data_IF_899217187043
#
_entry.id   IF_899217187043
#
_cell.length_a   1.000
_cell.length_b   1.000
_cell.length_c   1.000
_cell.angle_alpha   90.00
_cell.angle_beta   90.00
_cell.angle_gamma   90.00
#
_symmetry.space_group_name_H-M   'P 1'
#
loop_
_entity.id
_entity.type
_entity.pdbx_description
1 polymer ?
#
# COMPACT_ATOMS: atom_id res chain seq x y z
N UNK A 1 28.16 -26.34 -24.68
CA UNK A 1 27.97 -27.27 -25.69
C UNK A 1 29.38 -27.14 -26.27
N UNK A 2 29.85 -28.85 -26.95
CA UNK A 2 30.65 -28.71 -27.86
C UNK A 2 29.96 -28.09 -29.44
N UNK A 3 31.15 -28.16 -29.80
CA UNK A 3 31.18 -27.70 -31.58
C UNK A 3 30.84 -29.12 -31.80
N UNK A 4 29.94 -29.53 -33.25
CA UNK A 4 29.93 -30.75 -33.72
C UNK A 4 31.39 -31.27 -33.96
N UNK A 5 31.09 -32.66 -33.50
CA UNK A 5 32.44 -33.35 -33.86
C UNK A 5 32.72 -33.51 -35.54
N UNK A 6 34.17 -33.95 -35.13
CA UNK A 6 34.75 -33.30 -36.61
C UNK A 6 34.23 -34.91 -37.24
N UNK A 7 34.28 -34.41 -38.47
CA UNK A 7 33.46 -35.62 -39.41
C UNK A 7 34.75 -36.58 -39.60
N UNK A 8 34.14 -38.14 -40.39
CA UNK A 8 34.69 -39.24 -40.52
C UNK A 8 35.78 -38.93 -41.82
N UNK A 9 37.38 -39.48 -41.77
CA UNK A 9 38.23 -39.59 -42.78
C UNK A 9 37.41 -40.35 -43.69
N UNK A 10 36.47 -40.52 -44.17
CA UNK A 10 36.10 -40.55 -45.68
C UNK A 10 35.81 -39.81 -46.96
N UNK A 11 35.35 -39.89 -47.97
CA UNK A 11 35.16 -39.26 -48.94
C UNK A 11 33.91 -38.46 -48.93
N UNK A 12 33.07 -39.17 -48.04
CA UNK A 12 31.56 -38.85 -47.58
C UNK A 12 31.46 -38.76 -46.59
N UNK A 13 32.62 -38.44 -45.70
CA UNK A 13 32.51 -38.02 -44.22
C UNK A 13 31.06 -39.04 -43.34
N UNK A 14 30.98 -40.63 -43.42
CA UNK A 14 30.31 -41.58 -42.84
C UNK A 14 31.18 -42.77 -42.64
N UNK A 15 30.55 -43.60 -41.67
CA UNK A 15 31.32 -44.54 -41.99
C UNK A 15 30.22 -45.66 -42.55
N UNK A 16 31.18 -46.72 -42.87
CA UNK A 16 31.05 -47.64 -43.97
C UNK A 16 31.32 -49.05 -43.47
N UNK A 17 30.26 -49.98 -44.08
CA UNK A 17 30.82 -51.50 -43.54
C UNK A 17 31.69 -51.91 -44.61
N UNK A 18 32.49 -53.20 -44.38
CA UNK A 18 33.58 -53.83 -45.21
C UNK A 18 32.29 -54.70 -45.96
N UNK A 19 32.78 -54.60 -47.19
CA UNK A 19 31.79 -55.45 -48.30
C UNK A 19 33.13 -57.03 -49.07
N UNK A 20 32.70 -57.94 -48.01
CA UNK A 20 33.66 -59.38 -48.42
C UNK A 20 33.57 -60.00 -49.94
N UNK A 21 32.35 -59.45 -50.33
CA UNK A 21 32.02 -59.72 -52.14
C UNK A 21 33.25 -59.23 -52.84
N UNK A 22 33.59 -57.65 -52.29
CA UNK A 22 34.73 -57.08 -53.22
C UNK A 22 36.14 -56.88 -52.42
N UNK A 23 36.27 -57.84 -51.46
CA UNK A 23 37.52 -57.03 -50.43
C UNK A 23 37.64 -55.43 -50.04
N UNK A 24 36.33 -55.01 -49.85
CA UNK A 24 36.60 -53.51 -49.16
C UNK A 24 36.62 -53.86 -47.65
N UNK A 25 37.46 -52.99 -47.15
CA UNK A 25 37.39 -52.96 -45.40
C UNK A 25 36.85 -52.08 -44.65
N UNK A 26 35.86 -52.24 -44.17
CA UNK A 26 35.28 -51.43 -43.27
C UNK A 26 36.17 -50.09 -42.64
N UNK A 27 34.96 -48.79 -42.44
CA UNK A 27 35.81 -47.70 -41.62
C UNK A 27 36.00 -47.78 -40.62
N UNK A 28 37.34 -47.57 -40.26
CA UNK A 28 37.61 -48.49 -38.65
C UNK A 28 36.89 -46.97 -37.58
N UNK A 29 36.84 -47.20 -36.37
CA UNK A 29 36.32 -45.99 -35.39
C UNK A 29 37.67 -45.46 -34.84
N UNK A 30 38.22 -44.60 -35.02
CA UNK A 30 39.40 -44.45 -34.51
C UNK A 30 38.86 -43.80 -33.54
N UNK A 31 40.23 -43.25 -32.30
CA UNK A 31 40.02 -42.96 -31.40
C UNK A 31 39.46 -41.67 -31.35
N UNK A 32 40.01 -40.74 -31.85
CA UNK A 32 39.54 -38.98 -31.53
C UNK A 32 37.63 -39.35 -31.94
N UNK A 33 37.37 -40.47 -32.68
CA UNK A 33 35.82 -40.18 -32.56
C UNK A 33 35.24 -40.67 -31.41
N UNK A 34 35.76 -42.18 -30.63
CA UNK A 34 35.41 -42.44 -29.78
C UNK A 34 35.43 -41.47 -28.75
N UNK A 35 37.15 -40.83 -28.48
CA UNK A 35 37.20 -39.69 -27.11
C UNK A 35 36.22 -38.33 -27.80
N UNK A 36 35.79 -38.55 -28.54
CA UNK A 36 34.85 -37.20 -29.15
C UNK A 36 33.06 -37.54 -28.34
N UNK A 37 32.68 -38.55 -29.06
CA UNK A 37 31.60 -38.86 -28.34
C UNK A 37 31.45 -39.34 -26.55
N UNK A 38 32.90 -39.84 -25.73
CA UNK A 38 33.20 -39.94 -24.84
C UNK A 38 32.80 -38.12 -24.08
N UNK A 39 33.49 -37.48 -24.48
CA UNK A 39 33.25 -35.71 -24.33
C UNK A 39 31.92 -35.13 -24.59
N UNK A 40 31.34 -35.86 -25.46
CA UNK A 40 29.90 -35.09 -25.81
C UNK A 40 28.83 -35.65 -24.44
N UNK A 41 29.30 -37.05 -24.50
CA UNK A 41 27.92 -37.49 -23.12
C UNK A 41 28.72 -36.66 -21.87
N UNK A 42 30.01 -36.75 -21.32
CA UNK A 42 30.32 -35.83 -20.38
C UNK A 42 29.81 -34.82 -20.30
N UNK A 43 29.89 -33.99 -21.55
CA UNK A 43 29.41 -32.36 -21.33
C UNK A 43 27.65 -32.64 -21.36
N UNK A 44 27.08 -33.36 -22.06
CA UNK A 44 25.92 -33.34 -21.28
C UNK A 44 25.36 -33.70 -19.78
N UNK A 45 25.96 -34.69 -19.35
CA UNK A 45 26.38 -35.13 -18.36
C UNK A 45 26.40 -34.22 -17.06
N UNK A 46 27.22 -33.17 -17.97
CA UNK A 46 27.42 -31.68 -16.44
C UNK A 46 26.68 -30.84 -16.71
N UNK A 47 26.23 -30.62 -18.12
CA UNK A 47 24.72 -29.94 -17.94
C UNK A 47 23.69 -30.21 -17.01
N UNK A 48 23.37 -31.63 -16.90
CA UNK A 48 22.45 -32.23 -16.50
C UNK A 48 22.81 -32.28 -14.84
N UNK A 49 23.99 -32.06 -14.63
CA UNK A 49 24.57 -32.40 -12.94
C UNK A 49 24.23 -31.13 -12.66
N UNK A 50 24.74 -29.72 -13.35
CA UNK A 50 24.33 -28.72 -13.19
C UNK A 50 22.64 -27.80 -12.67
N UNK A 51 22.12 -28.96 -13.60
CA UNK A 51 20.38 -28.30 -13.22
C UNK A 51 19.94 -28.97 -11.74
N UNK A 52 20.68 -30.35 -11.55
CA UNK A 52 20.69 -30.53 -10.29
C UNK A 52 21.19 -30.68 -9.34
N UNK A 53 22.12 -29.70 -9.15
CA UNK A 53 22.97 -28.49 -8.15
C UNK A 53 22.07 -27.78 -8.12
N UNK A 54 21.73 -26.97 -8.80
CA UNK A 54 21.08 -25.77 -8.84
C UNK A 54 19.86 -25.96 -8.03
N UNK A 55 19.09 -27.57 -8.52
CA UNK A 55 18.28 -27.73 -7.70
C UNK A 55 18.29 -28.71 -6.44
N UNK A 56 19.54 -28.13 -5.73
CA UNK A 56 19.80 -28.71 -4.38
C UNK A 56 19.25 -30.81 -4.26
N UNK A 57 19.94 -30.82 -5.17
CA UNK A 57 19.72 -32.81 -5.55
C UNK A 57 21.24 -33.25 -6.19
N UNK A 58 21.75 -34.53 -5.76
CA UNK A 58 22.77 -35.18 -5.84
C UNK A 58 22.36 -36.04 -7.07
N UNK A 59 22.97 -36.61 -8.06
CA UNK A 59 23.14 -37.49 -8.95
C UNK A 59 22.95 -38.38 -8.76
N UNK A 60 21.93 -39.08 -9.43
CA UNK A 60 21.22 -40.63 -8.90
C UNK A 60 20.56 -41.57 -9.81
N UNK A 61 21.49 -42.85 -10.16
CA UNK A 61 20.87 -43.71 -11.05
C UNK A 61 19.18 -43.76 -10.96
N UNK A 62 18.82 -43.16 -10.76
CA UNK A 62 16.87 -43.24 -10.73
C UNK A 62 16.17 -42.04 -12.13
N UNK A 63 15.64 -43.35 -12.89
CA UNK A 63 14.80 -42.64 -13.97
C UNK A 63 14.04 -41.18 -13.19
N UNK A 64 13.68 -40.36 -13.98
CA UNK A 64 12.91 -39.08 -13.61
C UNK A 64 13.29 -38.00 -12.90
N UNK A 65 15.26 -37.66 -12.54
CA UNK A 65 15.90 -36.95 -11.89
C UNK A 65 15.74 -35.50 -12.32
N UNK A 66 16.08 -35.79 -13.51
CA UNK A 66 16.38 -34.45 -14.31
C UNK A 66 14.74 -33.55 -14.47
N UNK A 67 13.28 -34.06 -14.28
CA UNK A 67 12.24 -33.89 -14.21
C UNK A 67 11.71 -33.33 -12.66
N UNK A 68 12.45 -34.10 -11.48
CA UNK A 68 12.23 -33.47 -10.62
C UNK A 68 12.85 -32.19 -9.93
N UNK A 69 13.87 -32.33 -10.50
CA UNK A 69 15.36 -30.92 -10.46
C UNK A 69 14.36 -29.75 -11.39
N UNK A 70 13.97 -30.11 -12.45
CA UNK A 70 12.80 -28.97 -13.40
C UNK A 70 12.33 -28.61 -12.34
N UNK A 71 10.96 -29.83 -11.94
CA UNK A 71 9.94 -29.41 -11.30
C UNK A 71 10.28 -28.59 -9.91
N UNK A 72 11.24 -28.98 -9.00
CA UNK A 72 11.70 -28.06 -7.73
C UNK A 72 12.45 -26.80 -8.73
N UNK A 73 13.05 -26.74 -9.13
CA UNK A 73 13.82 -24.79 -9.57
C UNK A 73 12.20 -24.07 -10.21
N UNK A 74 10.99 -25.17 -11.17
CA UNK A 74 10.04 -23.54 -11.60
C UNK A 74 8.63 -24.36 -11.23
N UNK A 75 8.38 -25.06 -9.95
CA UNK A 75 7.07 -25.53 -9.43
C UNK A 75 6.33 -24.47 -9.06
N UNK A 76 5.21 -23.77 -9.39
CA UNK A 76 4.60 -22.49 -8.57
C UNK A 76 4.37 -22.70 -7.43
N UNK A 77 5.00 -23.40 -6.48
CA UNK A 77 5.12 -24.07 -4.75
C UNK A 77 5.97 -23.40 -4.04
N UNK A 78 7.51 -23.38 -4.97
CA UNK A 78 8.32 -22.80 -4.19
C UNK A 78 9.12 -21.88 -3.63
N UNK A 79 8.58 -20.52 -4.09
CA UNK A 79 8.37 -19.36 -3.75
C UNK A 79 7.38 -18.81 -3.76
N UNK A 80 8.09 -17.25 -3.40
CA UNK A 80 6.28 -16.09 -3.37
C UNK A 80 5.57 -16.14 -4.86
N UNK A 81 6.21 -16.04 -5.56
CA UNK A 81 5.15 -16.35 -6.99
C UNK A 81 4.39 -17.41 -7.02
N UNK A 82 4.65 -18.53 -6.58
CA UNK A 82 3.97 -19.86 -7.16
C UNK A 82 3.00 -19.85 -5.97
N UNK A 83 3.21 -19.10 -4.61
CA UNK A 83 1.86 -18.76 -3.78
C UNK A 83 1.11 -17.76 -4.04
N UNK A 84 1.00 -16.87 -4.40
CA UNK A 84 0.39 -16.02 -5.22
C UNK A 84 -0.60 -17.32 -6.81
N UNK A 85 0.55 -17.43 -7.73
CA UNK A 85 -0.12 -17.97 -8.75
C UNK A 85 -1.27 -19.27 -8.40
N UNK A 86 -0.88 -19.64 -7.31
CA UNK A 86 -1.86 -20.86 -7.00
C UNK A 86 -3.12 -20.47 -6.13
N UNK A 87 -3.13 -19.10 -6.19
CA UNK A 87 -4.65 -18.35 -5.64
C UNK A 87 -5.24 -18.47 -6.69
N UNK A 88 -6.91 -18.88 -6.25
CA UNK A 88 -8.21 -19.08 -6.99
C UNK A 88 -8.43 -17.50 -7.05
N UNK A 89 -8.45 -16.93 -7.94
CA UNK A 89 -9.20 -15.67 -8.02
C UNK A 89 -10.46 -15.69 -7.63
N UNK A 90 -11.05 -14.71 -7.32
CA UNK A 90 -12.46 -14.42 -7.25
C UNK A 90 -12.91 -13.28 -7.01
N UNK A 91 -14.01 -12.18 -7.29
CA UNK A 91 -14.45 -10.80 -6.98
C UNK A 91 -14.32 -10.30 -5.40
N UNK A 92 -13.77 -9.63 -5.50
CA UNK A 92 -13.65 -8.15 -4.50
C UNK A 92 -12.75 -9.51 -3.18
N UNK A 93 -11.73 -9.89 -3.38
CA UNK A 93 -10.77 -10.48 -2.77
C UNK A 93 -9.12 -9.03 -2.89
N UNK A 94 -9.07 -9.69 -2.00
CA UNK A 94 -7.11 -8.65 -1.96
C UNK A 94 -6.16 -10.41 -1.56
N UNK A 95 -5.15 -10.96 -2.34
CA UNK A 95 -4.08 -11.65 -2.18
C UNK A 95 -3.47 -10.57 -0.68
N UNK A 96 -2.84 -11.58 0.48
CA UNK A 96 -1.91 -11.53 1.23
C UNK A 96 -0.97 -12.22 1.52
N UNK A 97 0.54 -12.02 2.09
CA UNK A 97 0.49 -13.01 2.82
C UNK A 97 0.72 -14.24 4.15
N UNK A 98 0.50 -15.03 4.23
CA UNK A 98 0.57 -15.74 5.48
C UNK A 98 1.88 -16.52 5.67
N UNK A 99 3.02 -16.39 5.23
CA UNK A 99 4.24 -17.14 5.58
C UNK A 99 5.19 -16.48 4.34
N UNK A 100 6.31 -17.64 4.41
CA UNK A 100 7.34 -16.99 3.63
C UNK A 100 6.90 -17.45 2.11
N UNK A 101 6.61 -18.34 2.08
CA UNK A 101 6.19 -19.30 1.12
C UNK A 101 4.37 -19.38 0.98
N UNK A 102 3.60 -18.84 1.70
CA UNK A 102 1.84 -18.79 2.08
C UNK A 102 1.30 -17.63 1.53
N UNK A 103 0.40 -17.78 0.73
CA UNK A 103 -0.72 -16.43 0.19
C UNK A 103 -1.88 -17.39 0.91
N UNK A 104 -2.79 -16.48 0.91
CA UNK A 104 -4.54 -16.41 1.08
C UNK A 104 -5.09 -15.50 0.81
N UNK A 105 -6.74 -15.27 0.34
CA UNK A 105 -7.24 -14.17 0.02
C UNK A 105 -8.34 -13.89 0.82
N UNK A 106 -8.55 -12.80 1.24
CA UNK A 106 -8.85 -11.87 2.01
C UNK A 106 -9.92 -11.03 1.90
N UNK A 107 -11.77 -10.85 1.94
CA UNK A 107 -12.46 -9.66 1.50
C UNK A 107 -12.11 -8.44 1.92
N UNK A 108 -12.00 -7.71 0.30
CA UNK A 108 -11.93 -6.33 0.24
C UNK A 108 -13.36 -5.60 0.30
N UNK A 109 -13.73 -5.10 1.04
CA UNK A 109 -14.66 -4.31 1.36
C UNK A 109 -15.10 -2.98 0.19
N UNK A 110 -16.21 -3.04 0.21
CA UNK A 110 -16.66 -2.20 -1.32
C UNK A 110 -16.28 -0.55 -0.53
N UNK A 111 -15.97 0.13 0.74
CA UNK A 111 -15.88 0.65 1.34
C UNK A 111 -13.87 1.15 1.33
N UNK A 112 -13.27 -0.20 1.29
CA UNK A 112 -11.68 -0.34 1.05
C UNK A 112 -11.04 0.17 -0.18
N UNK A 113 -12.32 -0.37 -1.21
CA UNK A 113 -12.19 -0.24 -2.48
C UNK A 113 -12.16 1.39 -3.16
N UNK A 114 -13.45 1.84 -2.07
CA UNK A 114 -13.96 3.46 -2.60
C UNK A 114 -11.98 3.78 -1.97
N UNK A 115 -12.21 3.61 -1.03
CA UNK A 115 -10.74 4.77 -0.31
C UNK A 115 -9.23 4.25 -1.38
N UNK A 116 -8.71 3.29 -1.66
CA UNK A 116 -7.95 2.69 -2.61
C UNK A 116 -8.17 3.29 -4.10
N UNK A 117 -9.40 3.86 -4.57
CA UNK A 117 -9.26 4.14 -6.03
C UNK A 117 -9.70 5.76 -6.07
N UNK A 118 -8.95 6.53 -4.85
CA UNK A 118 -8.61 7.78 -4.65
C UNK A 118 -7.63 8.34 -4.99
N UNK A 119 -7.55 9.37 -5.92
CA UNK A 119 -6.19 9.92 -6.60
C UNK A 119 -5.50 10.63 -5.60
N UNK A 120 -6.36 11.01 -4.50
CA UNK A 120 -5.57 13.01 -3.63
C UNK A 120 -6.75 12.59 -2.44
N UNK A 121 -5.77 12.94 -1.42
CA UNK A 121 -6.19 13.28 0.15
C UNK A 121 -7.03 13.35 0.45
N UNK A 122 -7.81 14.89 -0.55
CA UNK A 122 -9.01 15.46 -0.22
C UNK A 122 -10.32 14.28 -0.14
N UNK A 123 -10.31 13.20 -1.09
CA UNK A 123 -11.31 12.49 -1.32
C UNK A 123 -10.95 11.13 -0.67
N UNK A 124 -10.00 11.15 -0.34
CA UNK A 124 -9.82 9.56 0.88
C UNK A 124 -10.61 11.12 2.62
N UNK A 125 -10.11 11.66 2.81
CA UNK A 125 -10.73 12.10 3.81
C UNK A 125 -12.16 12.27 4.00
N UNK A 126 -12.94 13.18 2.64
CA UNK A 126 -14.05 12.88 2.14
C UNK A 126 -15.04 11.44 2.38
N UNK A 127 -14.28 10.56 2.03
CA UNK A 127 -14.85 9.21 2.11
C UNK A 127 -14.61 8.94 3.61
N UNK A 128 -14.10 9.24 4.29
CA UNK A 128 -13.92 8.49 5.89
C UNK A 128 -14.59 9.66 6.63
N UNK A 129 -15.47 10.61 5.78
CA UNK A 129 -16.26 11.92 6.71
C UNK A 129 -15.73 12.27 7.67
N UNK A 130 -14.25 12.43 7.97
CA UNK A 130 -13.87 13.00 9.22
C UNK A 130 -13.96 14.52 9.24
N UNK A 131 -13.77 15.89 8.51
CA UNK A 131 -14.93 16.83 8.49
C UNK A 131 -16.10 16.87 8.54
N UNK A 132 -17.08 16.21 8.64
CA UNK A 132 -18.11 16.19 9.44
C UNK A 132 -18.39 16.31 10.65
N UNK A 133 -17.55 15.46 11.58
CA UNK A 133 -17.37 15.36 12.93
C UNK A 133 -16.59 15.55 13.41
N UNK A 134 -15.69 16.39 13.41
CA UNK A 134 -14.83 17.37 13.71
C UNK A 134 -14.02 18.92 13.36
N UNK A 135 -14.18 19.88 13.65
CA UNK A 135 -14.07 21.24 13.26
C UNK A 135 -12.39 21.04 12.66
N UNK A 136 -11.97 21.68 11.75
CA UNK A 136 -10.83 21.86 11.74
C UNK A 136 -9.68 22.54 12.87
N UNK A 137 -8.39 21.81 13.25
CA UNK A 137 -7.51 22.96 14.06
C UNK A 137 -7.59 24.15 14.03
N UNK A 138 -6.84 24.61 12.69
CA UNK A 138 -6.50 25.75 12.46
C UNK A 138 -7.59 26.38 11.41
N UNK A 139 -8.11 27.53 12.32
CA UNK A 139 -9.07 28.14 11.42
C UNK A 139 -10.66 27.46 11.56
N UNK A 140 -11.02 26.67 12.57
CA UNK A 140 -12.62 26.29 12.32
C UNK A 140 -13.53 27.06 12.31
N UNK A 141 -14.43 26.66 11.26
CA UNK A 141 -15.54 27.07 10.85
C UNK A 141 -17.08 26.16 12.07
N UNK A 142 -17.25 27.00 13.18
CA UNK A 142 -18.42 26.09 13.82
C UNK A 142 -19.65 25.83 13.19
N UNK A 143 -20.20 24.75 12.93
CA UNK A 143 -21.53 24.70 12.73
C UNK A 143 -22.46 23.87 13.69
N UNK A 144 -23.67 23.81 13.45
CA UNK A 144 -24.83 23.39 14.33
C UNK A 144 -24.54 24.34 15.90
N UNK A 145 -24.49 23.38 17.00
CA UNK A 145 -24.92 23.89 18.22
C UNK A 145 -23.70 23.72 19.21
N UNK A 146 -22.57 24.31 18.86
CA UNK A 146 -21.24 24.46 19.61
C UNK A 146 -21.36 24.40 20.95
N UNK A 147 -21.02 23.77 22.17
CA UNK A 147 -21.16 24.16 23.40
C UNK A 147 -19.54 24.01 23.70
N UNK A 148 -19.26 25.47 24.75
CA UNK A 148 -17.62 25.73 25.38
C UNK A 148 -18.37 25.82 26.95
N UNK A 149 -17.51 25.58 27.80
CA UNK A 149 -17.76 25.86 29.29
C UNK A 149 -18.08 27.40 29.56
N UNK A 150 -18.86 27.12 30.60
CA UNK A 150 -19.07 29.03 30.93
C UNK A 150 -17.81 29.39 31.61
N UNK A 151 -17.46 30.35 31.14
CA UNK A 151 -16.29 30.94 32.07
C UNK A 151 -16.31 31.44 33.01
N UNK A 152 -15.78 31.63 34.28
CA UNK A 152 -15.89 32.85 35.13
C UNK A 152 -15.89 34.36 34.97
N UNK A 153 -16.54 34.68 35.75
CA UNK A 153 -17.08 36.38 35.27
C UNK A 153 -15.49 37.34 34.97
N UNK A 154 -14.54 37.42 35.79
CA UNK A 154 -13.59 37.88 36.04
C UNK A 154 -12.32 37.40 34.44
N UNK A 155 -12.58 36.37 33.84
CA UNK A 155 -11.47 35.64 33.20
C UNK A 155 -12.17 36.76 31.85
N UNK A 156 -10.32 37.25 31.44
CA UNK A 156 -10.00 37.24 30.70
C UNK A 156 -9.04 36.57 29.88
N UNK A 157 -8.89 36.00 28.85
CA UNK A 157 -8.11 35.00 28.35
C UNK A 157 -9.08 35.06 26.67
N UNK A 158 -8.26 33.95 25.91
CA UNK A 158 -8.51 33.79 24.40
C UNK A 158 -9.65 32.71 24.15
N UNK A 159 -10.64 32.44 25.16
CA UNK A 159 -11.90 31.45 25.41
C UNK A 159 -13.28 32.29 24.34
N UNK A 160 -13.62 31.38 23.76
CA UNK A 160 -14.96 31.66 23.23
C UNK A 160 -16.20 31.78 24.13
N UNK A 161 -16.80 33.22 24.13
CA UNK A 161 -17.65 33.53 24.95
C UNK A 161 -18.76 32.39 24.84
N UNK A 162 -19.63 32.01 25.82
CA UNK A 162 -20.95 31.98 25.68
C UNK A 162 -22.28 32.58 25.61
N UNK A 163 -23.16 32.01 25.29
CA UNK A 163 -24.39 32.69 25.69
C UNK A 163 -24.85 33.01 26.97
N UNK A 164 -24.28 32.24 27.64
CA UNK A 164 -25.01 32.41 29.06
C UNK A 164 -23.72 33.25 29.58
N UNK A 165 -22.74 33.46 29.67
CA UNK A 165 -21.33 34.35 30.11
C UNK A 165 -21.99 35.72 29.39
N UNK A 166 -22.45 36.21 28.28
CA UNK A 166 -22.68 37.28 27.67
C UNK A 166 -24.04 37.87 28.22
N UNK A 167 -25.23 37.02 28.69
CA UNK A 167 -26.38 37.42 29.30
C UNK A 167 -26.23 37.60 30.18
N UNK A 168 -25.25 37.33 31.39
CA UNK A 168 -24.93 37.77 32.85
C UNK A 168 -24.51 38.81 32.78
N UNK A 169 -23.20 39.17 31.75
CA UNK A 169 -22.85 40.29 32.18
C UNK A 169 -23.39 41.59 31.83
N UNK A 170 -24.18 41.10 30.64
CA UNK A 170 -25.63 42.40 30.35
C UNK A 170 -26.58 42.49 31.84
N UNK A 171 -26.92 40.95 32.35
CA UNK A 171 -27.61 41.56 33.88
C UNK A 171 -27.08 42.03 35.01
N UNK A 172 -26.04 41.83 34.64
CA UNK A 172 -25.05 42.59 35.92
C UNK A 172 -24.30 43.98 35.37
N UNK A 173 -24.62 44.52 34.14
CA UNK A 173 -24.28 45.80 33.79
C UNK A 173 -26.29 46.38 33.85
N UNK A 174 -26.37 45.59 34.35
CA UNK A 174 -28.48 46.60 34.46
C UNK A 174 -28.44 46.71 35.89
N UNK A 175 -27.86 46.04 36.37
CA UNK A 175 -27.45 46.11 38.02
C UNK A 175 -28.89 46.19 39.55
N UNK A 176 -30.11 45.93 38.25
CA UNK A 176 -31.11 46.19 39.35
C UNK A 176 -31.82 47.77 39.01
N UNK A 177 -31.10 48.28 37.89
CA UNK A 177 -31.79 49.36 37.38
C UNK A 177 -33.41 49.51 37.25
N UNK A 178 -34.16 50.53 37.09
CA UNK A 178 -35.73 50.77 37.39
C UNK A 178 -36.08 49.63 35.94
N UNK A 179 -36.88 49.18 35.01
CA UNK A 179 -37.50 48.82 34.15
C UNK A 179 -37.41 49.86 32.91
N UNK A 180 -37.38 51.34 33.63
CA UNK A 180 -37.36 52.53 32.38
C UNK A 180 -35.93 52.82 32.51
N UNK A 181 -35.48 52.80 33.27
CA UNK A 181 -33.85 53.23 33.07
C UNK A 181 -32.89 52.12 32.61
N UNK A 182 -33.45 51.22 32.51
CA UNK A 182 -32.81 48.99 32.26
C UNK A 182 -31.72 49.26 30.86
N UNK A 183 -31.44 50.17 30.18
CA UNK A 183 -30.70 49.74 29.09
C UNK A 183 -29.75 51.41 28.77
N UNK A 184 -28.98 51.66 28.61
CA UNK A 184 -28.15 52.85 28.17
C UNK A 184 -28.81 53.92 26.83
N UNK A 185 -29.58 53.02 26.62
CA UNK A 185 -30.60 54.22 25.62
C UNK A 185 -31.55 54.95 26.54
N UNK A 186 -32.33 54.19 27.27
CA UNK A 186 -33.17 54.88 28.21
C UNK A 186 -32.52 55.79 29.06
N UNK A 187 -31.77 55.28 29.87
CA UNK A 187 -30.62 56.08 30.67
C UNK A 187 -30.41 57.63 29.68
N UNK A 188 -30.14 57.72 28.43
CA UNK A 188 -29.66 58.98 27.88
C UNK A 188 -30.81 59.12 27.52
N UNK A 189 -32.15 59.13 26.90
CA UNK A 189 -33.20 59.84 27.07
C UNK A 189 -33.78 60.30 28.13
N UNK A 190 -33.35 59.92 29.49
CA UNK A 190 -34.21 59.77 30.46
C UNK A 190 -33.37 61.47 31.20
N UNK A 191 -32.08 61.74 30.80
CA UNK A 191 -31.09 62.98 30.43
C UNK A 191 -31.00 63.68 29.43
N UNK A 192 -32.08 63.42 28.50
CA UNK A 192 -32.38 64.19 27.19
C UNK A 192 -31.24 63.71 26.65
N UNK A 193 -30.21 63.23 26.03
CA UNK A 193 -29.00 63.30 25.35
C UNK A 193 -27.81 64.36 25.70
N UNK A 194 -28.12 64.63 27.41
CA UNK A 194 -27.49 65.88 27.87
C UNK A 194 -25.70 65.46 28.31
N UNK A 195 -25.08 65.91 27.58
CA UNK A 195 -23.62 65.76 27.61
C UNK A 195 -22.96 66.22 29.06
N UNK A 196 -23.86 67.56 29.15
CA UNK A 196 -23.48 68.02 30.11
C UNK A 196 -24.38 68.22 31.36
N UNK A 197 -25.07 67.29 31.82
CA UNK A 197 -25.99 66.97 32.23
C UNK A 197 -25.75 67.49 34.17
N UNK A 198 -24.46 67.43 34.59
CA UNK A 198 -24.56 67.24 35.56
C UNK A 198 -23.89 69.44 35.90
N UNK A 199 -23.47 69.55 34.51
CA UNK A 199 -23.46 70.96 34.44
C UNK A 199 -24.35 71.86 34.64
N UNK A 200 -25.36 71.29 33.78
CA UNK A 200 -27.09 71.69 33.41
C UNK A 200 -27.46 71.67 34.98
N UNK A 201 -27.82 70.92 35.46
CA UNK A 201 -28.32 70.51 37.18
C UNK A 201 -27.39 72.02 37.80
N UNK A 202 -26.24 71.54 38.06
CA UNK A 202 -25.70 72.46 39.12
C UNK A 202 -25.77 74.00 38.78
N UNK A 203 -25.98 74.54 37.56
CA UNK A 203 -26.13 76.14 37.39
C UNK A 203 -27.79 76.13 37.77
N UNK A 204 -28.72 75.36 37.71
CA UNK A 204 -29.96 75.56 38.27
C UNK A 204 -30.46 75.32 39.68
N UNK A 205 -29.12 74.90 40.95
CA UNK A 205 -29.15 74.79 42.13
C UNK A 205 -29.21 76.14 42.49
#
# INVERSE_FOLDING_TARGET
MKPLMPPIDTPDKLFHDGNPATGAEGTIVPAEHLNNEQASIRDLQSEMIAILTAAAMAPESTAGQLLAALNKLYAPGNDTLGALASLVGAANKLPYFTGPKGAALTDLTAFARTLLSRSDAAGVLSDLRIGEIYAPLKDPSFIGTPTVPNAEQNEIDFRIANTAFVAQAIADLNGGAPAVLNTLKKLASAINNDANFYSTVNSAL
#
